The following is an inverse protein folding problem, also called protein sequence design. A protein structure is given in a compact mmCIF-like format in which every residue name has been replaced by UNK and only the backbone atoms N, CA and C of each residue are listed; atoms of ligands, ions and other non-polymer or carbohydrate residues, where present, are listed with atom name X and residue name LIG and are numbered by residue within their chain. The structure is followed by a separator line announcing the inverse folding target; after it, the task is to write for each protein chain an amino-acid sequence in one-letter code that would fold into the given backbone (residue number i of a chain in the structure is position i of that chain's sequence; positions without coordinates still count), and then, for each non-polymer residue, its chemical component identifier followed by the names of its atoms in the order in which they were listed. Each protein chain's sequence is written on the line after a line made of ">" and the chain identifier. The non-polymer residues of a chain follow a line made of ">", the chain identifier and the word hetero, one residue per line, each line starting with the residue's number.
data_IF_008286930969
#
_entry.id   IF_008286930969
#
_cell.length_a   1.000
_cell.length_b   1.000
_cell.length_c   1.000
_cell.angle_alpha   90.00
_cell.angle_beta   90.00
_cell.angle_gamma   90.00
#
_symmetry.space_group_name_H-M   'P 1'
#
loop_
_entity.id
_entity.type
_entity.pdbx_description
1 polymer ?
#
# COMPACT_ATOMS: atom_id res chain seq x y z
N UNK A 1 -1.01 14.68 -6.78
CA UNK A 1 -1.21 13.35 -7.70
C UNK A 1 -0.52 12.35 -7.82
N UNK A 2 -1.01 11.43 -7.88
CA UNK A 2 -0.56 9.77 -7.56
C UNK A 2 0.63 9.76 -7.29
N UNK A 3 1.39 9.75 -8.19
CA UNK A 3 2.71 9.67 -8.59
C UNK A 3 3.43 10.61 -7.51
N UNK A 4 3.10 11.90 -7.42
CA UNK A 4 4.15 12.58 -6.59
C UNK A 4 3.88 12.15 -5.03
N UNK A 5 3.06 11.71 -4.89
CA UNK A 5 2.92 11.22 -3.33
C UNK A 5 3.36 9.65 -3.27
N UNK A 6 3.59 9.46 -4.52
CA UNK A 6 4.30 7.37 -3.91
C UNK A 6 5.57 7.84 -3.33
N UNK A 7 6.75 8.90 -3.46
CA UNK A 7 7.57 8.43 -2.41
C UNK A 7 7.06 8.84 -1.18
N UNK A 8 6.58 9.16 -0.63
CA UNK A 8 6.18 9.61 0.72
C UNK A 8 5.00 8.01 1.04
N UNK A 9 4.08 7.85 0.22
CA UNK A 9 3.34 6.23 0.40
C UNK A 9 4.57 5.30 0.73
N UNK A 10 5.50 5.12 0.18
CA UNK A 10 6.83 3.88 0.06
C UNK A 10 7.48 4.08 1.21
N UNK A 11 7.56 5.26 1.59
CA UNK A 11 8.56 5.70 3.05
C UNK A 11 7.67 4.67 4.56
N UNK A 12 6.45 4.96 3.97
CA UNK A 12 5.49 4.14 5.31
C UNK A 12 5.07 3.26 4.95
N UNK A 13 4.95 2.61 4.05
CA UNK A 13 5.08 1.26 3.49
C UNK A 13 6.42 0.36 4.26
N UNK A 14 7.63 1.26 3.67
CA UNK A 14 8.41 0.38 4.29
C UNK A 14 8.47 0.10 5.73
N UNK A 15 8.48 1.37 6.54
CA UNK A 15 8.14 1.23 7.86
C UNK A 15 6.91 0.10 8.45
N UNK A 16 5.64 0.07 8.07
CA UNK A 16 4.93 -1.56 7.87
C UNK A 16 5.55 -2.66 7.57
N UNK A 17 6.47 -2.73 6.62
CA UNK A 17 6.77 -4.28 6.26
C UNK A 17 7.90 -3.92 7.36
N UNK A 18 8.70 -3.32 7.92
CA UNK A 18 9.64 -3.56 8.93
C UNK A 18 9.04 -4.11 10.08
N UNK A 19 8.12 -3.51 10.32
CA UNK A 19 7.21 -3.66 11.78
C UNK A 19 6.55 -4.86 11.52
N UNK A 20 6.43 -5.81 10.30
CA UNK A 20 5.71 -6.91 10.02
C UNK A 20 4.36 -6.83 9.78
N UNK A 21 3.86 -5.49 10.38
CA UNK A 21 2.37 -4.86 10.13
C UNK A 21 1.94 -5.45 8.41
N UNK A 22 2.70 -5.23 7.40
CA UNK A 22 2.32 -5.36 5.91
C UNK A 22 3.06 -6.42 5.42
N UNK A 23 2.37 -7.48 5.27
CA UNK A 23 2.53 -8.61 4.66
C UNK A 23 3.16 -8.33 2.69
N UNK A 24 2.22 -7.86 2.10
CA UNK A 24 2.52 -8.06 0.65
C UNK A 24 1.78 -6.49 0.69
N UNK A 25 2.48 -5.94 -0.74
CA UNK A 25 1.28 -4.90 -1.30
C UNK A 25 1.66 -4.62 -2.76
N UNK A 26 1.15 -3.90 -3.80
CA UNK A 26 1.32 -3.87 -5.05
C UNK A 26 0.73 -2.40 -5.59
N UNK A 27 0.77 -2.19 -6.94
CA UNK A 27 0.10 -1.12 -7.55
C UNK A 27 -1.31 -1.84 -8.08
N UNK A 28 -2.18 -1.69 -8.67
CA UNK A 28 -3.56 -2.28 -9.06
C UNK A 28 -3.14 -0.94 -10.61
N UNK A 29 -2.85 -2.25 -11.69
CA UNK A 29 -3.05 -1.86 -12.83
C UNK A 29 -3.71 -1.57 -13.94
N UNK A 30 -4.08 -1.05 -14.98
CA UNK A 30 -5.56 -1.29 -15.65
C UNK A 30 -5.38 -2.76 -17.03
N UNK A 31 -3.89 -3.06 -16.80
CA UNK A 31 -3.44 -4.12 -17.66
C UNK A 31 -2.14 -4.78 -17.02
N UNK A 32 -1.46 -5.43 -17.69
CA UNK A 32 -0.36 -6.00 -17.73
C UNK A 32 0.62 -5.29 -18.69
N UNK A 33 0.75 -4.29 -19.48
CA UNK A 33 1.59 -4.41 -20.51
C UNK A 33 2.46 -3.22 -19.84
N UNK A 34 3.85 -2.70 -20.28
CA UNK A 34 4.27 -1.43 -19.73
C UNK A 34 4.05 -0.18 -19.97
N UNK A 35 2.88 -0.23 -20.57
CA UNK A 35 1.66 1.62 -21.06
C UNK A 35 0.55 1.42 -19.46
N UNK A 36 0.58 -0.06 -18.55
CA UNK A 36 -0.33 -0.14 -17.74
C UNK A 36 -0.52 0.74 -16.70
N UNK A 37 -1.82 1.67 -16.72
CA UNK A 37 -1.71 2.97 -15.71
C UNK A 37 -1.86 2.40 -14.19
N UNK A 38 -1.25 2.77 -12.93
CA UNK A 38 -1.80 3.01 -11.74
C UNK A 38 -3.26 3.12 -11.50
N UNK A 39 -3.98 2.38 -11.42
CA UNK A 39 -5.90 2.67 -10.66
C UNK A 39 -5.75 2.33 -9.75
N UNK A 40 -4.84 1.74 -8.92
CA UNK A 40 -5.24 1.37 -7.10
C UNK A 40 -3.71 0.97 -6.45
N UNK A 41 -3.95 0.53 -5.31
CA UNK A 41 -2.96 0.13 -4.66
C UNK A 41 -3.73 -1.05 -3.50
N UNK A 42 -2.94 -2.67 -3.38
CA UNK A 42 -4.01 -3.74 -2.79
C UNK A 42 -2.82 -4.11 -1.40
N UNK A 43 -3.40 -4.01 -0.13
CA UNK A 43 -2.29 -4.49 0.56
C UNK A 43 -2.60 -5.34 1.29
N UNK A 44 -2.01 -6.69 1.71
CA UNK A 44 -2.14 -7.46 2.59
C UNK A 44 -1.46 -7.54 4.01
N UNK A 45 -2.70 -6.90 5.20
CA UNK A 45 -1.81 -6.03 6.40
C UNK A 45 -2.19 -7.61 7.61
N UNK A 46 -1.34 -7.39 8.79
CA UNK A 46 -1.63 -8.02 9.94
C UNK A 46 -1.78 -7.55 11.10
N UNK A 47 -3.35 -7.87 11.46
CA UNK A 47 -3.56 -6.80 12.93
C UNK A 47 -4.36 -7.62 13.41
N UNK A 48 -5.02 -7.56 15.28
CA UNK A 48 -5.65 -8.04 15.83
C UNK A 48 -7.17 -8.49 15.40
N UNK A 49 -7.32 -7.01 15.36
CA UNK A 49 -8.94 -7.28 14.45
C UNK A 49 -9.00 -5.68 13.20
N UNK A 50 -9.98 -6.05 12.98
CA UNK A 50 -10.72 -4.85 11.43
C UNK A 50 -9.90 -3.44 11.84
N UNK A 51 -10.29 -2.65 13.25
CA UNK A 51 -10.86 -1.64 13.61
C UNK A 51 -8.93 -1.11 13.49
N UNK A 52 -8.11 -2.16 13.96
CA UNK A 52 -6.07 -1.73 14.14
C UNK A 52 -5.65 -1.37 12.73
N UNK A 53 -6.67 -2.12 11.80
CA UNK A 53 -5.72 -2.42 10.54
C UNK A 53 -6.26 -1.20 9.95
N UNK A 54 -7.96 -0.53 9.99
CA UNK A 54 -8.43 0.58 9.77
C UNK A 54 -7.45 1.80 10.44
N UNK A 55 -7.28 2.41 11.54
CA UNK A 55 -6.28 3.17 12.31
C UNK A 55 -5.08 3.34 12.35
N UNK A 56 -4.14 2.27 11.08
CA UNK A 56 -2.96 2.37 10.29
C UNK A 56 -3.45 3.05 9.34
N UNK A 57 -4.03 2.43 8.56
CA UNK A 57 -4.37 2.66 7.07
C UNK A 57 -5.20 4.36 6.68
N UNK A 58 -6.15 4.80 7.76
CA UNK A 58 -6.48 6.06 7.90
C UNK A 58 -5.54 7.32 8.19
N UNK A 59 -4.26 6.95 8.63
CA UNK A 59 -3.29 8.40 8.83
C UNK A 59 -2.80 8.79 7.79
#
# INVERSE_FOLDING_TARGET
>A
RRLDVRPKHLVEAKALKKSGQLQIGGALLTDHSDSGKMIGSIMIMKGENAEEVRQIIEK
#
